data_IF_399932029657
#
_entry.id   IF_399932029657
#
_cell.length_a   1.000
_cell.length_b   1.000
_cell.length_c   1.000
_cell.angle_alpha   90.00
_cell.angle_beta   90.00
_cell.angle_gamma   90.00
#
_symmetry.space_group_name_H-M   'P 1'
#
loop_
_entity.id
_entity.type
_entity.pdbx_description
1 polymer ?
#
# COMPACT_ATOMS: atom_id res chain seq x y z
N UNK A 1 -11.84 6.83 -17.35
CA UNK A 1 -10.48 7.32 -16.96
C UNK A 1 -9.50 6.63 -17.82
N UNK A 2 -8.31 7.51 -18.36
CA UNK A 2 -7.27 7.13 -18.86
C UNK A 2 -6.13 7.12 -17.58
N UNK A 3 -5.90 6.37 -16.90
CA UNK A 3 -4.65 6.14 -15.66
C UNK A 3 -3.48 5.88 -17.12
N UNK A 4 -2.19 6.66 -16.55
CA UNK A 4 -0.91 6.54 -17.32
C UNK A 4 0.04 6.35 -16.13
N UNK A 5 0.65 5.48 -15.95
CA UNK A 5 1.46 4.58 -15.18
C UNK A 5 3.13 5.22 -15.53
N UNK A 6 3.88 6.38 -15.05
CA UNK A 6 4.96 6.64 -15.84
C UNK A 6 5.84 6.65 -14.42
N UNK A 7 7.09 6.13 -15.06
CA UNK A 7 7.96 5.50 -14.17
C UNK A 7 8.49 6.68 -13.30
N UNK A 8 8.74 7.12 -12.41
CA UNK A 8 9.36 8.53 -11.71
C UNK A 8 10.91 8.11 -11.41
N UNK A 9 12.06 8.58 -12.28
CA UNK A 9 13.32 8.71 -11.98
C UNK A 9 13.54 9.34 -10.66
N UNK A 10 14.23 9.68 -9.79
CA UNK A 10 14.99 10.87 -9.02
C UNK A 10 14.80 11.94 -9.69
N UNK A 11 15.44 12.85 -10.67
CA UNK A 11 15.47 13.68 -11.35
C UNK A 11 13.93 14.14 -11.77
N UNK A 12 12.96 13.57 -11.95
CA UNK A 12 11.74 13.94 -12.78
C UNK A 12 11.13 14.47 -11.42
N UNK A 13 11.33 13.37 -10.04
CA UNK A 13 10.64 13.85 -8.78
C UNK A 13 11.02 14.60 -8.23
N UNK A 14 12.29 15.53 -8.35
CA UNK A 14 13.01 16.61 -8.27
C UNK A 14 12.48 17.96 -8.52
N UNK A 15 12.22 17.34 -9.78
CA UNK A 15 11.40 18.40 -11.38
C UNK A 15 10.07 18.94 -10.56
N UNK A 16 9.70 17.85 -10.25
CA UNK A 16 7.64 17.64 -9.90
C UNK A 16 7.41 18.83 -8.87
N UNK A 17 8.98 18.14 -7.41
CA UNK A 17 9.12 18.96 -6.43
C UNK A 17 9.19 20.58 -6.47
N UNK A 18 9.70 20.97 -7.43
CA UNK A 18 10.38 21.73 -8.30
C UNK A 18 9.21 23.01 -9.03
N UNK A 19 8.17 22.28 -8.86
CA UNK A 19 7.67 22.70 -10.07
C UNK A 19 5.67 22.92 -8.87
N UNK A 20 6.60 23.52 -7.67
CA UNK A 20 5.55 23.96 -6.42
C UNK A 20 4.72 25.36 -7.39
N UNK A 21 4.50 25.70 -8.51
CA UNK A 21 3.90 26.12 -8.88
C UNK A 21 2.60 25.56 -9.44
N UNK A 22 2.55 24.42 -9.82
CA UNK A 22 1.31 23.21 -9.98
C UNK A 22 1.39 23.21 -8.79
N UNK A 23 0.29 24.08 -8.29
CA UNK A 23 -0.84 23.62 -7.58
C UNK A 23 -1.44 22.20 -7.24
N UNK A 24 -0.54 21.00 -7.73
CA UNK A 24 -0.53 19.60 -6.76
C UNK A 24 -2.03 19.38 -5.42
N UNK A 25 -2.50 18.98 -6.08
CA UNK A 25 -3.41 18.55 -4.33
C UNK A 25 -2.30 17.62 -3.33
N UNK A 26 -2.76 17.93 -2.70
CA UNK A 26 -1.63 17.39 -0.94
C UNK A 26 -2.02 15.37 -1.45
N UNK A 27 -2.80 14.78 -1.99
CA UNK A 27 -3.13 13.45 -2.37
C UNK A 27 -1.98 13.49 -3.53
N UNK A 28 -1.79 13.90 -4.16
CA UNK A 28 -1.28 14.01 -5.74
C UNK A 28 0.37 14.01 -5.02
N UNK A 29 0.66 14.70 -4.48
CA UNK A 29 2.04 15.06 -3.38
C UNK A 29 2.27 13.51 -3.00
N UNK A 30 1.83 13.27 -2.08
CA UNK A 30 1.73 12.50 -0.49
C UNK A 30 2.17 10.94 -2.15
N UNK A 31 1.01 11.35 -2.98
CA UNK A 31 1.23 9.78 -4.10
C UNK A 31 2.53 9.33 -4.56
N UNK A 32 2.82 10.51 -5.44
CA UNK A 32 4.16 11.04 -5.99
C UNK A 32 5.24 10.14 -4.68
N UNK A 33 5.29 11.13 -3.62
CA UNK A 33 6.72 10.32 -2.48
C UNK A 33 5.82 8.84 -2.10
N UNK A 34 5.34 8.62 -1.95
CA UNK A 34 4.87 7.11 -1.76
C UNK A 34 5.64 5.75 -2.80
N UNK A 35 5.03 6.67 -3.75
CA UNK A 35 6.09 6.08 -5.18
C UNK A 35 7.34 6.04 -5.41
N UNK A 36 7.58 6.65 -4.66
CA UNK A 36 9.39 7.19 -4.38
C UNK A 36 10.17 6.45 -3.64
N UNK A 37 9.54 6.34 -2.23
CA UNK A 37 9.93 5.21 -0.86
C UNK A 37 9.33 3.68 -1.26
N UNK A 38 8.22 3.43 -2.18
CA UNK A 38 8.41 2.35 -2.52
C UNK A 38 9.18 1.54 -3.34
N UNK A 39 9.79 2.72 -4.54
CA UNK A 39 10.43 2.02 -5.36
C UNK A 39 11.89 1.86 -4.50
N UNK A 40 12.23 3.10 -3.45
CA UNK A 40 13.48 3.07 -3.10
C UNK A 40 13.80 1.40 -2.26
N UNK A 41 12.52 1.21 -1.22
CA UNK A 41 12.32 -0.02 -0.53
C UNK A 41 12.18 -1.17 -1.54
N UNK A 42 11.59 -1.14 -2.38
CA UNK A 42 12.08 -2.41 -3.64
C UNK A 42 13.45 -2.25 -4.00
N UNK A 43 14.35 -1.57 -4.61
CA UNK A 43 15.82 -1.74 -4.61
C UNK A 43 16.36 -2.14 -3.28
N UNK A 44 16.31 -1.43 -2.63
CA UNK A 44 17.23 -1.48 -1.68
C UNK A 44 16.71 -1.99 0.14
N UNK A 45 16.05 -2.63 -0.16
CA UNK A 45 14.87 -2.94 1.31
C UNK A 45 15.15 -2.02 2.67
N UNK A 46 15.44 -0.58 2.36
CA UNK A 46 15.55 0.37 3.29
C UNK A 46 14.96 1.08 3.44
N UNK A 47 14.07 1.98 4.32
CA UNK A 47 13.42 3.55 4.20
C UNK A 47 14.18 4.58 4.97
N UNK A 48 14.42 5.74 4.51
CA UNK A 48 14.85 6.26 4.86
C UNK A 48 14.21 7.00 6.51
N UNK A 49 14.62 7.84 7.81
CA UNK A 49 14.47 7.89 8.74
C UNK A 49 13.21 8.80 8.70
N UNK A 50 13.05 9.82 7.86
CA UNK A 50 12.31 10.82 6.74
C UNK A 50 11.04 10.64 6.24
N UNK A 51 11.10 9.31 5.59
CA UNK A 51 10.37 8.60 4.97
C UNK A 51 9.47 7.35 5.71
N UNK A 52 9.92 6.95 7.04
CA UNK A 52 9.52 6.34 7.71
C UNK A 52 8.48 7.03 8.99
N UNK A 53 8.75 8.16 9.49
CA UNK A 53 7.89 9.33 9.76
C UNK A 53 6.51 9.65 8.64
N UNK A 54 6.55 10.04 7.55
CA UNK A 54 5.93 10.03 6.56
C UNK A 54 4.64 8.72 6.68
N UNK A 55 5.39 7.44 6.65
CA UNK A 55 4.78 6.45 6.45
C UNK A 55 3.57 6.01 7.93
N UNK A 56 4.27 6.44 8.90
CA UNK A 56 3.51 6.04 10.15
C UNK A 56 2.29 7.75 10.24
N UNK A 57 2.77 8.97 9.89
CA UNK A 57 1.92 9.95 9.61
C UNK A 57 0.51 9.62 8.42
N UNK A 58 0.69 8.89 8.07
CA UNK A 58 0.19 8.42 6.66
C UNK A 58 -1.29 7.00 6.73
N UNK A 59 -0.62 6.12 7.78
CA UNK A 59 -0.96 4.76 7.64
C UNK A 59 -0.60 3.82 6.60
N UNK A 60 0.21 4.40 6.48
CA UNK A 60 0.71 3.38 5.07
C UNK A 60 2.19 2.87 5.03
N UNK A 61 2.43 1.79 4.53
CA UNK A 61 3.76 1.40 4.21
C UNK A 61 3.77 0.93 2.94
N UNK A 62 5.23 0.70 2.53
CA UNK A 62 5.60 0.21 1.02
C UNK A 62 5.61 -1.51 0.89
N UNK A 63 4.92 -2.25 1.98
CA UNK A 63 4.96 -3.45 2.13
C UNK A 63 3.40 -4.24 1.66
N UNK A 64 2.17 -2.50 2.01
CA UNK A 64 1.19 -3.20 1.50
C UNK A 64 0.61 -2.59 -0.27
N UNK A 65 1.39 -2.41 -0.81
CA UNK A 65 1.60 -2.38 -2.12
C UNK A 65 2.10 -3.42 -2.67
N UNK A 66 2.61 -4.86 -1.74
CA UNK A 66 2.84 -5.76 -2.20
C UNK A 66 1.89 -7.21 -2.19
N UNK A 67 2.18 -7.68 -4.00
CA UNK A 67 1.00 -8.80 -3.85
C UNK A 67 1.25 -9.70 -2.71
N UNK A 68 -0.11 -10.17 -2.67
CA UNK A 68 -0.26 -11.46 -1.18
C UNK A 68 0.88 -12.25 -1.66
N UNK A 69 1.76 -13.04 -0.87
CA UNK A 69 2.10 -14.13 -1.24
C UNK A 69 1.20 -15.30 -1.37
N UNK A 70 1.58 -16.26 -2.40
CA UNK A 70 0.16 -17.39 -2.16
C UNK A 70 -0.09 -18.11 -1.61
N UNK A 71 0.96 -18.78 -0.52
CA UNK A 71 0.93 -19.14 0.31
C UNK A 71 -0.52 -18.87 1.33
N UNK A 72 -0.55 -17.68 1.29
CA UNK A 72 -1.68 -17.01 2.11
C UNK A 72 -3.02 -17.24 1.59
N UNK A 73 -3.16 -16.80 0.08
CA UNK A 73 -4.19 -16.88 -0.55
C UNK A 73 -4.26 -18.61 -1.15
N UNK A 74 -3.72 -19.87 -0.95
CA UNK A 74 -4.26 -20.88 -0.44
C UNK A 74 -4.47 -21.45 0.40
N UNK A 75 -3.97 -20.80 1.90
CA UNK A 75 -4.80 -20.84 3.77
C UNK A 75 -6.05 -20.16 3.56
N UNK A 76 -6.30 -18.51 2.30
CA UNK A 76 -7.98 -18.50 2.61
C UNK A 76 -8.70 -19.57 1.50
N UNK A 77 -8.41 -19.98 0.78
CA UNK A 77 -9.03 -21.09 0.05
C UNK A 77 -9.28 -21.94 0.49
N UNK A 78 -8.31 -22.41 1.29
CA UNK A 78 -8.85 -23.69 2.41
C UNK A 78 -10.07 -23.98 2.89
N UNK A 79 -9.71 -22.72 3.96
CA UNK A 79 -10.53 -22.22 4.63
C UNK A 79 -12.07 -22.00 4.29
N UNK A 80 -11.96 -21.16 2.80
CA UNK A 80 -13.35 -20.64 2.59
C UNK A 80 -13.85 -22.20 1.34
N UNK A 81 -13.28 -23.25 1.41
CA UNK A 81 -13.97 -24.81 1.33
C UNK A 81 -14.61 -25.44 2.43
N UNK A 82 -13.96 -25.28 3.84
CA UNK A 82 -14.75 -25.79 5.06
C UNK A 82 -16.41 -25.06 5.23
N UNK A 83 -16.93 -25.95 5.20
CA UNK A 83 -18.47 -25.56 5.33
C UNK A 83 -18.79 -24.88 6.36
N UNK A 84 -19.14 -23.38 6.39
CA UNK A 84 -19.40 -22.87 7.35
C UNK A 84 -20.40 -23.53 8.29
N UNK A 85 -20.02 -23.11 9.31
CA UNK A 85 -21.31 -23.58 10.30
C UNK A 85 -22.73 -22.71 10.72
N UNK A 86 -23.43 -22.56 9.90
CA UNK A 86 -24.95 -21.65 9.55
C UNK A 86 -25.06 -21.43 11.13
N UNK A 87 -24.86 -20.19 11.53
CA UNK A 87 -25.15 -19.96 12.65
C UNK A 87 -26.12 -18.53 12.68
N UNK A 88 -27.35 -19.41 13.59
CA UNK A 88 -28.65 -17.69 13.30
C UNK A 88 -28.38 -16.95 13.94
N UNK A 89 -28.04 -17.02 15.30
CA UNK A 89 -27.65 -15.40 16.08
C UNK A 89 -26.15 -15.44 16.43
N UNK A 90 -25.61 -14.36 16.42
CA UNK A 90 -24.29 -13.99 17.19
C UNK A 90 -23.84 -14.30 18.42
N UNK A 91 -25.05 -14.84 19.13
CA UNK A 91 -24.83 -15.71 20.38
C UNK A 91 -24.31 -17.43 20.69
N UNK A 92 -24.74 -17.37 19.22
CA UNK A 92 -24.44 -18.86 18.86
C UNK A 92 -22.66 -19.39 18.99
N UNK A 93 -21.68 -18.11 18.42
CA UNK A 93 -20.49 -18.35 17.83
C UNK A 93 -19.54 -18.66 19.57
N UNK A 94 -20.21 -18.45 20.65
CA UNK A 94 -19.83 -18.26 22.04
C UNK A 94 -19.96 -19.55 22.41
N UNK A 95 -20.39 -20.34 22.24
CA UNK A 95 -21.15 -21.55 22.56
C UNK A 95 -20.62 -22.68 21.72
N UNK A 96 -20.38 -22.41 20.68
CA UNK A 96 -19.17 -23.83 20.03
C UNK A 96 -18.15 -23.87 20.87
#
# INVERSE_FOLDING_TARGET
>A
MTTMTVPLDDELYDRIHKLSWVRWSKIAQDGIRKRKIFETYMRDKEISEDDAVFCEMNDWHPVDELPLKEEFIDKIKKIAKEPGIPVKDISDIFRL
#
